data_IF_757291548937
#
_entry.id   IF_757291548937
#
_cell.length_a   1.000
_cell.length_b   1.000
_cell.length_c   1.000
_cell.angle_alpha   90.00
_cell.angle_beta   90.00
_cell.angle_gamma   90.00
#
_symmetry.space_group_name_H-M   'P 1'
#
loop_
_entity.id
_entity.type
_entity.pdbx_description
1 polymer ?
#
# COMPACT_ATOMS: atom_id res chain seq x y z
N UNK A 1 -1.29 -10.14 6.75
CA UNK A 1 0.29 -9.32 6.36
C UNK A 1 1.11 -10.22 6.10
N UNK A 2 1.90 -9.92 5.07
CA UNK A 2 3.32 -9.97 4.92
C UNK A 2 3.93 -11.02 5.99
N UNK A 3 4.59 -12.07 5.47
CA UNK A 3 5.57 -12.74 6.29
C UNK A 3 6.86 -12.08 6.51
N UNK A 4 7.40 -11.29 6.11
CA UNK A 4 8.37 -10.66 6.02
C UNK A 4 8.35 -9.24 6.76
N UNK A 5 7.15 -8.75 6.76
CA UNK A 5 6.72 -8.01 7.88
C UNK A 5 7.07 -7.50 9.24
N UNK A 6 7.14 -9.05 10.08
CA UNK A 6 7.50 -8.74 11.35
C UNK A 6 9.15 -8.66 11.52
N UNK A 7 9.74 -9.02 10.59
CA UNK A 7 11.23 -8.72 10.86
C UNK A 7 11.20 -7.02 11.01
N UNK A 8 10.94 -6.22 9.58
CA UNK A 8 10.65 -4.95 9.63
C UNK A 8 10.01 -3.95 10.92
N UNK A 9 9.13 -4.55 11.49
CA UNK A 9 8.34 -4.18 12.70
C UNK A 9 9.55 -3.99 13.46
N UNK A 10 10.31 -5.31 14.20
CA UNK A 10 11.03 -5.01 14.96
C UNK A 10 12.58 -4.38 14.67
N UNK A 11 13.07 -4.51 13.63
CA UNK A 11 13.57 -3.60 13.06
C UNK A 11 13.68 -1.93 13.26
N UNK A 12 12.28 -1.36 12.87
CA UNK A 12 11.93 -0.14 13.12
C UNK A 12 11.55 0.01 14.51
N UNK A 13 11.42 -0.84 15.43
CA UNK A 13 11.36 -0.65 16.99
C UNK A 13 12.72 0.05 17.57
N UNK A 14 13.16 -1.15 17.52
CA UNK A 14 14.85 -1.29 17.77
C UNK A 14 15.18 -0.06 17.25
N UNK A 15 15.44 0.60 15.48
CA UNK A 15 15.99 1.78 15.44
C UNK A 15 15.44 3.30 16.05
N UNK A 16 13.82 2.97 16.06
CA UNK A 16 13.27 4.18 17.05
C UNK A 16 13.91 4.44 18.22
N UNK A 17 13.61 3.13 18.90
CA UNK A 17 14.77 3.41 20.60
C UNK A 17 16.00 3.83 20.22
N UNK A 18 16.76 3.59 19.66
CA UNK A 18 17.85 3.99 19.70
C UNK A 18 18.42 5.70 19.30
N UNK A 19 17.95 5.73 17.67
CA UNK A 19 18.25 6.61 17.20
C UNK A 19 16.92 7.93 17.18
N UNK A 20 16.06 7.23 17.27
CA UNK A 20 14.70 8.47 17.25
C UNK A 20 14.72 9.55 18.41
N UNK A 21 13.79 10.40 18.10
CA UNK A 21 13.78 11.38 18.66
C UNK A 21 13.31 11.42 20.41
N UNK A 22 13.27 12.31 21.08
CA UNK A 22 13.00 12.23 22.65
C UNK A 22 11.68 11.87 22.67
N UNK A 23 10.32 11.89 21.95
CA UNK A 23 8.62 12.31 21.60
C UNK A 23 9.06 10.56 21.34
N UNK A 24 9.89 10.07 20.44
CA UNK A 24 9.56 8.41 19.76
C UNK A 24 9.88 7.68 20.51
N UNK A 25 11.64 7.78 21.32
CA UNK A 25 11.69 7.19 22.19
C UNK A 25 11.02 6.83 23.48
N UNK A 26 10.16 7.76 23.96
CA UNK A 26 9.24 7.69 25.19
C UNK A 26 8.11 6.64 24.47
N UNK A 27 7.54 7.29 23.28
CA UNK A 27 6.27 6.48 22.42
C UNK A 27 7.16 4.94 22.46
N UNK A 28 7.93 4.26 21.89
CA UNK A 28 8.39 3.23 21.87
C UNK A 28 8.84 2.81 22.55
N UNK A 29 9.29 3.26 23.95
CA UNK A 29 9.94 2.30 24.99
C UNK A 29 9.69 1.35 25.50
N UNK A 30 8.40 0.96 25.98
CA UNK A 30 7.69 -0.72 25.89
C UNK A 30 6.70 -0.81 24.49
N UNK A 31 6.41 -0.18 23.69
CA UNK A 31 6.02 -0.80 22.75
C UNK A 31 6.05 -2.48 21.90
N UNK A 32 5.68 -3.56 22.12
CA UNK A 32 5.63 -4.63 21.12
C UNK A 32 4.78 -4.47 20.03
N UNK A 33 5.53 -5.37 18.88
CA UNK A 33 4.90 -5.37 17.51
C UNK A 33 4.17 -5.46 17.23
N UNK A 34 3.11 -6.49 18.20
CA UNK A 34 1.61 -6.31 17.84
C UNK A 34 0.95 -5.00 18.48
N UNK A 35 1.57 -4.09 19.61
CA UNK A 35 1.25 -2.84 19.76
C UNK A 35 1.30 -1.63 18.74
N UNK A 36 2.96 -2.26 18.11
CA UNK A 36 2.92 -1.08 16.85
C UNK A 36 1.77 -1.60 15.89
N UNK A 37 1.32 -2.65 15.33
CA UNK A 37 0.58 -3.19 13.69
C UNK A 37 -0.98 -2.67 14.61
N UNK A 38 -0.74 -2.55 15.88
CA UNK A 38 -2.26 -2.05 16.35
C UNK A 38 -2.05 -0.61 16.07
N UNK A 39 -1.30 0.00 16.32
CA UNK A 39 -1.13 1.48 15.93
C UNK A 39 -1.34 1.80 14.98
N UNK A 40 -0.47 0.96 13.89
CA UNK A 40 -0.53 1.72 12.67
C UNK A 40 -1.92 1.86 12.03
N UNK A 41 -3.00 0.83 12.68
CA UNK A 41 -4.03 0.49 12.26
C UNK A 41 -5.48 1.64 12.82
N UNK A 42 -5.46 1.50 13.87
CA UNK A 42 -5.76 2.85 15.00
C UNK A 42 -5.43 4.03 15.03
N UNK A 43 -4.18 4.74 14.78
CA UNK A 43 -3.96 5.77 15.09
C UNK A 43 -4.22 6.96 13.83
N UNK A 44 -4.61 6.68 13.28
CA UNK A 44 -5.37 7.41 11.72
C UNK A 44 -6.28 8.33 11.72
N UNK A 45 -5.72 9.71 11.36
CA UNK A 45 -7.09 10.65 10.59
C UNK A 45 -7.86 9.86 10.40
N UNK A 46 -9.05 10.38 10.01
CA UNK A 46 -10.62 9.80 9.51
C UNK A 46 -10.09 9.79 7.75
N UNK A 47 -9.90 10.98 6.98
CA UNK A 47 -9.58 10.84 6.05
C UNK A 47 -8.14 11.29 6.07
N UNK A 48 -7.34 11.36 4.56
CA UNK A 48 -5.98 11.64 4.43
C UNK A 48 -5.60 11.64 3.06
N UNK A 49 -5.49 12.68 2.45
CA UNK A 49 -5.72 12.56 0.77
C UNK A 49 -4.74 13.16 0.39
N UNK A 50 -4.10 13.31 -1.00
CA UNK A 50 -3.72 14.16 -2.27
C UNK A 50 -2.48 14.61 -1.67
N UNK A 51 -1.82 15.70 -2.44
CA UNK A 51 -0.44 15.98 -2.58
C UNK A 51 -0.61 17.37 -0.85
N UNK A 52 -1.42 17.44 -0.68
CA UNK A 52 -1.10 18.85 0.49
C UNK A 52 -1.98 17.81 1.63
N UNK A 53 -1.92 17.07 1.94
CA UNK A 53 -1.77 15.77 2.96
C UNK A 53 -3.20 16.70 3.73
N UNK A 54 -4.11 16.66 2.62
CA UNK A 54 -5.61 17.13 3.18
C UNK A 54 -6.54 15.99 3.63
N UNK A 55 -7.06 16.41 5.12
CA UNK A 55 -6.87 15.81 6.63
C UNK A 55 -8.32 15.98 6.92
N UNK A 56 -9.16 15.13 7.29
CA UNK A 56 -10.08 15.08 8.05
C UNK A 56 -9.71 14.27 9.31
N UNK A 57 -8.95 15.32 10.33
CA UNK A 57 -8.88 14.49 12.22
C UNK A 57 -9.96 13.57 12.78
N UNK A 58 -9.75 13.09 13.63
CA UNK A 58 -11.19 12.55 14.47
C UNK A 58 -11.86 13.31 15.04
N UNK A 59 -11.33 14.26 15.77
CA UNK A 59 -12.21 15.52 16.43
C UNK A 59 -13.20 16.58 15.23
N UNK A 60 -12.90 16.22 14.02
CA UNK A 60 -13.59 17.44 13.20
C UNK A 60 -12.86 18.42 12.32
N UNK A 61 -11.45 18.42 12.55
CA UNK A 61 -10.56 19.72 12.07
C UNK A 61 -10.51 19.11 11.15
N UNK A 62 -10.76 19.70 10.02
CA UNK A 62 -10.05 19.74 8.44
C UNK A 62 -9.15 20.59 8.10
N UNK A 63 -8.43 20.43 6.61
CA UNK A 63 -7.61 21.13 6.01
C UNK A 63 -6.41 20.95 5.82
N UNK A 64 -5.25 21.07 4.39
CA UNK A 64 -4.10 20.82 4.58
C UNK A 64 -3.10 21.31 5.52
N UNK A 65 -2.85 20.25 6.20
CA UNK A 65 -1.93 19.87 7.61
C UNK A 65 -0.68 19.14 6.91
N UNK A 66 -0.22 19.53 5.85
CA UNK A 66 1.39 19.11 5.47
C UNK A 66 2.21 19.54 6.34
N UNK A 67 2.70 20.62 6.93
CA UNK A 67 3.31 21.18 7.71
C UNK A 67 3.44 20.81 9.26
N UNK A 68 2.43 20.02 9.48
CA UNK A 68 2.38 19.90 10.91
C UNK A 68 2.22 18.24 10.78
N UNK A 69 2.51 17.79 9.85
CA UNK A 69 2.55 16.08 9.88
C UNK A 69 4.01 15.82 9.29
N UNK A 70 4.81 17.07 9.01
CA UNK A 70 5.92 16.97 8.75
C UNK A 70 6.98 17.16 10.29
N UNK A 71 6.20 17.97 10.79
CA UNK A 71 6.15 17.96 12.64
C UNK A 71 6.19 16.81 13.26
N UNK A 72 5.30 15.79 13.08
CA UNK A 72 5.17 14.94 14.04
C UNK A 72 5.92 13.82 14.34
N UNK A 73 6.29 13.62 15.49
CA UNK A 73 7.85 12.70 15.78
C UNK A 73 8.88 13.24 15.94
N UNK A 74 9.04 14.66 15.55
CA UNK A 74 9.93 15.59 15.73
C UNK A 74 10.36 16.30 16.56
N UNK A 75 11.56 17.10 16.84
CA UNK A 75 11.69 18.31 17.93
C UNK A 75 10.80 19.59 17.87
N UNK A 76 10.10 19.16 16.47
CA UNK A 76 9.74 20.64 16.14
C UNK A 76 8.07 20.22 16.41
N UNK A 77 7.70 19.24 16.53
CA UNK A 77 6.43 18.83 17.14
C UNK A 77 5.61 19.48 18.01
N UNK A 78 6.63 20.84 18.66
CA UNK A 78 5.92 21.64 19.91
C UNK A 78 5.54 23.01 18.87
N UNK A 79 5.62 22.88 18.18
CA UNK A 79 5.24 24.00 17.00
C UNK A 79 3.68 23.55 16.59
N UNK A 80 3.60 22.24 16.62
CA UNK A 80 2.17 21.85 16.00
C UNK A 80 0.97 21.87 17.14
N UNK A 81 -0.15 22.32 16.06
CA UNK A 81 -1.55 22.51 16.97
C UNK A 81 -2.21 21.77 16.79
N UNK A 82 -2.63 20.49 16.07
CA UNK A 82 -4.10 19.68 16.12
C UNK A 82 -3.09 18.53 16.17
N UNK A 83 -1.78 17.91 15.64
CA UNK A 83 -1.33 16.25 15.22
C UNK A 83 -0.27 16.54 15.65
N UNK A 84 -0.36 15.12 16.68
CA UNK A 84 0.84 15.36 17.77
C UNK A 84 0.86 13.67 17.91
N UNK A 85 2.14 13.12 17.95
CA UNK A 85 2.95 11.51 17.88
C UNK A 85 1.93 10.70 18.78
N UNK A 86 1.79 11.42 19.99
CA UNK A 86 0.68 10.09 20.51
C UNK A 86 -0.65 9.74 20.24
N UNK A 87 -1.23 10.72 19.41
CA UNK A 87 -2.55 10.49 18.89
C UNK A 87 -2.37 9.62 17.31
N UNK A 88 -1.54 10.24 16.58
CA UNK A 88 -1.35 10.15 15.03
C UNK A 88 -0.29 9.66 14.42
N UNK A 89 0.28 8.97 13.27
CA UNK A 89 1.02 8.17 12.66
C UNK A 89 1.90 9.77 12.16
N UNK A 90 3.22 9.42 12.67
CA UNK A 90 4.47 9.75 11.79
C UNK A 90 4.61 9.84 10.48
N UNK A 91 5.07 10.40 9.54
CA UNK A 91 5.80 9.58 8.24
C UNK A 91 6.48 8.36 7.83
N UNK A 92 7.27 8.07 9.32
CA UNK A 92 7.89 6.94 9.04
C UNK A 92 7.02 5.90 9.59
N UNK A 93 6.13 5.99 10.41
CA UNK A 93 4.93 5.43 10.89
C UNK A 93 4.09 4.94 9.24
N UNK A 94 3.57 5.91 8.97
CA UNK A 94 3.19 5.95 7.76
C UNK A 94 3.61 4.73 6.61
N UNK A 95 4.98 5.49 6.58
CA UNK A 95 5.73 4.13 4.97
C UNK A 95 5.53 2.82 5.68
N UNK A 96 5.78 2.46 7.21
CA UNK A 96 5.70 1.51 7.88
C UNK A 96 3.99 0.57 7.26
N UNK A 97 3.12 1.47 7.88
CA UNK A 97 1.65 1.28 7.70
C UNK A 97 0.91 0.85 6.19
N UNK A 98 1.73 1.78 5.22
CA UNK A 98 1.69 1.34 3.52
C UNK A 98 1.87 -0.30 3.28
N UNK A 99 3.00 -0.92 4.32
CA UNK A 99 2.73 -2.19 3.36
C UNK A 99 2.10 -3.03 4.31
N UNK A 100 0.46 -2.59 5.19
CA UNK A 100 0.01 -3.55 5.97
C UNK A 100 -1.58 -3.53 4.17
N UNK A 101 -2.23 -4.46 4.53
CA UNK A 101 -3.14 -4.86 4.10
C UNK A 101 -4.76 -5.15 5.10
N UNK A 102 -5.74 -4.68 4.83
CA UNK A 102 -7.00 -4.63 5.62
C UNK A 102 -7.72 -5.42 4.60
N UNK A 103 -8.52 -6.23 4.61
CA UNK A 103 -9.29 -7.19 4.46
C UNK A 103 -10.40 -7.74 5.01
N UNK A 104 -11.59 -7.56 4.54
CA UNK A 104 -13.10 -7.86 4.93
C UNK A 104 -14.01 -8.54 4.08
N UNK A 105 -14.67 -9.48 4.90
CA UNK A 105 -16.01 -9.97 3.85
C UNK A 105 -16.91 -8.37 3.52
N UNK A 106 -17.66 -8.50 2.54
CA UNK A 106 -18.38 -7.59 2.08
C UNK A 106 -19.58 -7.64 1.15
N UNK A 107 -20.70 -6.48 1.65
CA UNK A 107 -21.66 -6.90 0.99
C UNK A 107 -21.67 -5.43 -0.17
N UNK A 108 -21.65 -6.13 -0.97
CA UNK A 108 -21.40 -4.86 -2.59
C UNK A 108 -22.92 -4.45 -2.80
N UNK A 109 -23.24 -3.25 -2.86
CA UNK A 109 -24.67 -2.56 -3.24
C UNK A 109 -25.05 -2.14 -4.53
N UNK A 110 -23.73 -2.33 -5.19
CA UNK A 110 -23.80 -2.05 -6.78
C UNK A 110 -22.51 -2.18 -7.57
N UNK A 111 -22.75 -1.84 -8.73
CA UNK A 111 -21.14 -2.28 -9.51
C UNK A 111 -20.00 -1.66 -9.01
N UNK A 112 -20.12 -0.82 -8.75
CA UNK A 112 -18.60 0.13 -7.48
C UNK A 112 -17.82 0.85 -8.80
N UNK A 113 -19.11 1.15 -9.75
CA UNK A 113 -18.09 2.39 -10.47
C UNK A 113 -17.69 3.75 -9.96
N UNK A 114 -17.19 4.39 -10.69
CA UNK A 114 -16.94 5.68 -9.85
C UNK A 114 -18.03 6.70 -9.93
N UNK A 115 -18.19 7.37 -9.04
CA UNK A 115 -18.93 8.72 -8.70
C UNK A 115 -20.61 7.67 -8.60
N UNK A 116 -20.68 6.74 -8.40
CA UNK A 116 -21.66 6.02 -8.25
C UNK A 116 -22.75 6.09 -6.74
N UNK A 117 -22.08 6.86 -6.14
CA UNK A 117 -22.55 7.46 -4.74
C UNK A 117 -23.66 6.00 -4.03
N UNK A 118 -23.58 5.22 -4.07
CA UNK A 118 -24.17 4.04 -3.57
C UNK A 118 -25.28 3.47 -4.19
N UNK A 119 -25.84 4.18 -5.04
CA UNK A 119 -26.71 4.13 -6.05
C UNK A 119 -26.80 2.98 -6.65
N UNK A 120 -28.34 1.94 -6.51
CA UNK A 120 -28.32 0.25 -7.33
C UNK A 120 -28.38 0.96 -8.30
N UNK A 121 -27.52 0.01 -9.65
CA UNK A 121 -28.27 0.27 -10.99
C UNK A 121 -28.64 -1.05 -11.43
N UNK A 122 -30.01 -1.27 -12.22
CA UNK A 122 -30.82 -2.42 -12.63
C UNK A 122 -29.90 -3.14 -13.88
N UNK A 123 -29.26 -2.07 -14.70
CA UNK A 123 -28.99 -2.40 -15.64
C UNK A 123 -27.18 -2.99 -15.76
N UNK A 124 -26.92 -3.09 -14.55
CA UNK A 124 -25.34 -3.53 -14.15
C UNK A 124 -25.47 -4.25 -12.91
N UNK A 125 -25.75 -5.72 -13.32
CA UNK A 125 -25.97 -6.19 -12.45
C UNK A 125 -23.88 -6.47 -11.59
N UNK A 126 -24.31 -6.93 -10.07
CA UNK A 126 -23.03 -6.91 -9.29
C UNK A 126 -23.17 -8.21 -8.64
N UNK A 127 -22.30 -8.88 -8.29
CA UNK A 127 -22.38 -9.43 -6.84
C UNK A 127 -22.72 -9.53 -5.49
N UNK A 128 -23.13 -9.88 -5.03
CA UNK A 128 -23.94 -9.84 -3.59
C UNK A 128 -23.10 -9.68 -2.41
N UNK A 129 -21.87 -10.37 -2.67
CA UNK A 129 -21.21 -10.39 -1.81
C UNK A 129 -19.72 -10.90 -2.46
N UNK A 130 -18.71 -10.66 -1.57
CA UNK A 130 -17.10 -10.61 -2.03
C UNK A 130 -15.94 -10.07 -1.07
N UNK A 131 -14.80 -10.37 -1.41
CA UNK A 131 -13.74 -9.71 -0.29
C UNK A 131 -13.07 -8.20 -0.78
N UNK A 132 -12.90 -7.44 0.05
CA UNK A 132 -12.49 -6.21 -0.32
C UNK A 132 -11.78 -6.33 0.00
N UNK A 133 -9.82 -5.44 -0.37
CA UNK A 133 -8.59 -5.48 0.42
C UNK A 133 -7.97 -4.54 0.36
N UNK A 134 -7.88 -3.54 1.25
CA UNK A 134 -7.41 -2.33 1.00
C UNK A 134 -5.64 -2.29 1.01
N UNK A 135 -5.44 -2.03 -0.20
CA UNK A 135 -3.86 -1.84 -0.61
C UNK A 135 -3.28 -0.36 -0.87
N UNK A 136 -2.33 -0.29 -0.11
CA UNK A 136 -1.34 1.09 -0.32
C UNK A 136 -0.42 0.87 -1.21
N UNK A 137 -0.38 1.98 -2.39
CA UNK A 137 0.97 1.45 -3.53
C UNK A 137 2.19 2.92 -3.21
N UNK A 138 2.72 2.84 -3.70
CA UNK A 138 4.10 3.61 -3.30
C UNK A 138 3.43 5.11 -3.76
N UNK A 139 4.15 6.37 -2.83
CA UNK A 139 3.69 7.27 -2.81
C UNK A 139 4.62 8.38 -2.89
N UNK A 140 5.19 8.91 -4.23
CA UNK A 140 6.32 9.60 -4.84
C UNK A 140 6.15 11.19 -4.51
N UNK A 141 4.97 11.79 -4.10
CA UNK A 141 4.60 12.97 -4.44
C UNK A 141 5.77 14.23 -3.28
N UNK A 142 5.61 13.49 -2.01
CA UNK A 142 6.27 13.89 -0.87
C UNK A 142 7.42 13.36 -0.64
N UNK A 143 8.45 15.01 -1.13
CA UNK A 143 10.13 14.59 -1.35
C UNK A 143 10.59 14.39 0.03
N UNK A 144 11.77 13.22 0.00
CA UNK A 144 12.43 12.80 1.26
C UNK A 144 11.26 12.21 2.32
N UNK A 145 10.48 11.89 2.02
CA UNK A 145 9.18 11.21 2.30
C UNK A 145 8.59 9.83 2.19
N UNK A 146 7.87 9.01 2.87
CA UNK A 146 6.96 8.20 2.24
C UNK A 146 8.20 6.95 1.12
N UNK A 147 7.41 6.57 0.09
CA UNK A 147 8.22 5.61 -0.95
C UNK A 147 9.61 6.58 -1.44
N UNK A 148 8.53 7.90 -1.33
CA UNK A 148 10.24 8.91 -2.52
C UNK A 148 11.49 8.22 -1.48
N UNK A 149 11.20 8.84 -0.15
CA UNK A 149 13.22 8.52 0.99
C UNK A 149 13.08 7.58 0.29
N UNK A 150 12.88 6.54 0.11
CA UNK A 150 14.20 5.13 -0.34
C UNK A 150 14.02 4.84 -2.12
N UNK A 151 13.12 5.17 -2.77
CA UNK A 151 13.08 5.41 -4.00
C UNK A 151 13.91 6.47 -4.56
N UNK A 152 13.53 7.44 -4.61
CA UNK A 152 14.53 8.71 -4.86
C UNK A 152 15.59 9.47 -4.19
N UNK A 153 16.96 8.92 -3.38
CA UNK A 153 17.89 8.81 -2.82
C UNK A 153 18.40 9.93 -3.39
N UNK A 154 18.18 11.77 -2.76
CA UNK A 154 18.88 12.65 -2.88
C UNK A 154 20.77 11.92 -2.77
N UNK A 155 21.73 12.33 -3.60
CA UNK A 155 23.41 12.34 -3.32
C UNK A 155 23.17 12.66 -2.03
N UNK A 156 24.50 11.80 -0.93
CA UNK A 156 25.13 12.70 0.15
C UNK A 156 26.25 13.73 -0.36
N UNK A 157 24.86 15.32 -0.26
CA UNK A 157 26.31 16.40 -0.13
C UNK A 157 26.88 15.84 0.81
N UNK A 158 28.52 16.24 0.71
CA UNK A 158 29.40 16.37 1.71
C UNK A 158 29.78 17.67 2.30
N UNK A 159 28.63 18.16 2.84
CA UNK A 159 28.98 19.39 3.86
C UNK A 159 27.95 18.97 5.08
N UNK A 160 28.49 19.05 6.28
CA UNK A 160 28.44 19.17 7.72
C UNK A 160 27.32 18.17 8.29
N UNK A 161 27.90 17.29 9.31
CA UNK A 161 26.81 16.31 9.86
C UNK A 161 25.62 17.13 10.58
N UNK A 162 24.42 17.43 9.53
CA UNK A 162 23.20 17.44 10.27
C UNK A 162 22.87 15.96 10.17
N UNK A 163 22.25 15.35 11.69
CA UNK A 163 22.35 14.00 12.16
C UNK A 163 20.87 13.94 11.40
N UNK A 164 20.89 13.44 9.85
CA UNK A 164 19.74 12.53 9.47
C UNK A 164 19.53 11.07 10.11
N UNK A 165 18.22 10.42 10.36
CA UNK A 165 17.89 9.44 10.71
C UNK A 165 19.05 8.37 9.56
N UNK A 166 19.85 7.32 10.37
CA UNK A 166 19.79 6.58 9.63
C UNK A 166 18.80 5.54 9.11
N UNK A 167 18.60 5.39 7.98
CA UNK A 167 17.54 4.53 7.34
C UNK A 167 17.49 3.11 7.92
N UNK A 168 16.38 2.73 8.12
CA UNK A 168 16.22 1.16 8.21
C UNK A 168 16.44 0.46 7.41
N UNK A 169 18.28 0.07 7.21
CA UNK A 169 18.72 -0.56 6.11
C UNK A 169 18.62 -2.20 6.36
N UNK A 170 17.71 -2.95 6.10
CA UNK A 170 17.21 -4.47 6.13
C UNK A 170 17.97 -4.58 5.06
N UNK A 171 19.32 -4.79 4.55
CA UNK A 171 19.65 -5.21 2.77
C UNK A 171 18.86 -6.14 2.45
N UNK A 172 18.07 -6.98 3.22
CA UNK A 172 16.89 -8.52 2.65
C UNK A 172 15.86 -7.70 2.33
N UNK A 173 15.50 -7.09 3.30
CA UNK A 173 14.19 -6.59 3.03
C UNK A 173 13.71 -5.51 2.33
N UNK A 174 14.79 -4.33 1.57
CA UNK A 174 14.68 -3.52 0.77
C UNK A 174 15.22 -3.48 0.06
N UNK A 175 16.36 -4.20 -0.67
CA UNK A 175 17.53 -4.42 -0.80
C UNK A 175 18.39 -2.73 -0.79
N UNK A 176 19.66 -2.58 -1.75
CA UNK A 176 20.55 -2.10 -1.17
C UNK A 176 20.14 -0.46 -2.26
N UNK A 177 20.40 0.53 -1.40
CA UNK A 177 19.80 1.33 -2.35
C UNK A 177 21.03 2.11 -2.99
N UNK A 178 21.02 2.30 -4.66
CA UNK A 178 22.27 2.40 -5.25
C UNK A 178 22.88 4.29 -5.37
N UNK A 179 23.91 4.40 -5.48
CA UNK A 179 24.64 5.39 -5.44
C UNK A 179 24.44 6.67 -6.53
N UNK A 180 23.55 7.58 -5.92
CA UNK A 180 22.67 8.49 -6.33
C UNK A 180 21.50 8.71 -7.81
N UNK A 181 21.22 10.26 -7.71
CA UNK A 181 20.24 10.53 -8.27
C UNK A 181 19.08 9.91 -9.13
N UNK A 182 18.80 8.61 -8.79
CA UNK A 182 18.05 7.98 -10.45
C UNK A 182 16.83 7.07 -9.69
N UNK A 183 15.88 6.89 -9.95
CA UNK A 183 14.65 6.29 -9.37
C UNK A 183 15.21 4.85 -8.95
N UNK A 184 15.14 4.57 -8.28
CA UNK A 184 15.27 2.63 -7.90
C UNK A 184 14.28 1.92 -8.15
N UNK A 185 14.22 1.42 -9.58
CA UNK A 185 13.43 0.60 -9.93
C UNK A 185 13.32 -0.51 -9.37
N UNK A 186 14.51 -1.18 -8.76
CA UNK A 186 14.54 -2.36 -7.87
C UNK A 186 13.42 -2.50 -6.67
N UNK A 187 14.06 -1.26 -6.04
CA UNK A 187 13.62 -1.10 -4.44
C UNK A 187 11.99 -1.07 -4.82
N UNK A 188 11.44 -0.01 -5.97
CA UNK A 188 10.11 0.51 -6.55
C UNK A 188 9.50 -1.05 -6.52
N UNK A 189 9.99 -2.00 -7.54
CA UNK A 189 9.68 -3.46 -7.23
C UNK A 189 9.42 -4.04 -6.04
N UNK A 190 10.64 -4.07 -5.30
CA UNK A 190 10.61 -4.42 -4.04
C UNK A 190 9.49 -4.00 -2.89
N UNK A 191 9.34 -3.07 -2.99
CA UNK A 191 7.88 -2.18 -2.32
C UNK A 191 6.63 -2.55 -3.05
N UNK A 192 6.52 -2.66 -4.07
CA UNK A 192 5.35 -3.72 -4.86
C UNK A 192 4.43 -4.68 -4.35
N UNK A 193 5.77 -5.40 -4.06
CA UNK A 193 5.77 -7.02 -3.83
C UNK A 193 5.01 -7.56 -2.76
N UNK A 194 5.32 -6.75 -2.06
CA UNK A 194 4.88 -6.77 -0.55
C UNK A 194 3.06 -6.62 -0.54
N UNK A 195 2.79 -5.73 -1.54
CA UNK A 195 1.12 -5.29 -1.46
C UNK A 195 0.76 -6.37 -2.30
N UNK A 196 1.32 -6.92 -3.44
CA UNK A 196 0.61 -7.95 -4.68
C UNK A 196 0.72 -9.52 -4.30
N UNK A 197 1.41 -9.74 -3.54
CA UNK A 197 1.90 -11.16 -2.64
C UNK A 197 0.75 -11.04 -1.15
N UNK A 198 1.06 -9.92 -0.83
CA UNK A 198 -0.12 -10.06 0.35
C UNK A 198 -1.75 -10.01 0.07
N UNK A 199 -2.08 -9.55 -1.30
CA UNK A 199 -3.33 -9.64 -1.94
C UNK A 199 -3.57 -11.07 -2.55
N UNK A 200 -2.43 -11.50 -3.21
CA UNK A 200 -2.62 -12.94 -3.85
C UNK A 200 -2.68 -13.87 -2.72
N UNK A 201 -2.00 -14.29 -1.91
CA UNK A 201 -2.03 -15.50 -0.72
C UNK A 201 -3.59 -14.94 0.14
N UNK A 202 -4.04 -13.52 0.01
CA UNK A 202 -5.23 -13.32 1.02
C UNK A 202 -6.57 -13.61 0.25
N UNK A 203 -6.32 -13.80 -1.39
CA UNK A 203 -7.69 -14.42 -2.43
C UNK A 203 -7.15 -15.47 -1.88
N UNK A 204 -6.12 -16.26 -1.86
CA UNK A 204 -5.86 -17.72 -2.33
C UNK A 204 -6.50 -18.27 -0.76
N UNK A 205 -6.18 -17.91 0.57
CA UNK A 205 -6.91 -18.20 1.80
C UNK A 205 -8.55 -17.85 1.99
N UNK A 206 -8.93 -17.25 1.45
CA UNK A 206 -10.27 -16.46 1.17
C UNK A 206 -11.29 -17.88 0.53
N UNK A 207 -10.41 -17.92 -0.54
CA UNK A 207 -11.34 -18.90 -1.60
C UNK A 207 -11.29 -20.34 -1.03
N UNK A 208 -10.14 -20.69 -1.06
CA UNK A 208 -10.06 -22.23 0.10
C UNK A 208 -11.07 -22.17 1.26
N UNK A 209 -10.92 -21.25 1.98
CA UNK A 209 -12.39 -21.28 3.59
C UNK A 209 -13.77 -21.62 2.77
N UNK A 210 -13.91 -20.81 1.38
CA UNK A 210 -15.24 -21.07 0.73
C UNK A 210 -15.24 -21.65 0.31
N UNK A 211 -14.22 -22.89 0.17
CA UNK A 211 -14.42 -24.07 -0.94
C UNK A 211 -14.71 -24.13 -2.33
N UNK A 212 -14.42 -22.72 -2.80
CA UNK A 212 -14.30 -22.26 -4.23
C UNK A 212 -13.01 -22.08 -4.72
N UNK A 213 -12.89 -21.67 -6.22
CA UNK A 213 -11.41 -20.63 -6.61
C UNK A 213 -11.85 -19.02 -6.71
N UNK A 214 -11.06 -18.08 -6.50
CA UNK A 214 -10.32 -16.94 -6.32
C UNK A 214 -10.32 -16.00 -8.16
N UNK A 215 -11.66 -14.95 -8.40
CA UNK A 215 -11.53 -14.22 -9.08
C UNK A 215 -10.72 -12.72 -8.49
N UNK A 216 -9.50 -12.79 -8.85
CA UNK A 216 -8.45 -11.33 -8.31
C UNK A 216 -8.48 -10.39 -9.12
N UNK A 217 -9.15 -8.98 -8.19
CA UNK A 217 -9.42 -7.81 -9.18
C UNK A 217 -8.28 -7.03 -8.81
N UNK A 218 -7.37 -6.75 -9.26
CA UNK A 218 -5.90 -5.96 -8.84
C UNK A 218 -5.88 -4.52 -9.50
N UNK A 219 -6.11 -3.53 -8.94
CA UNK A 219 -6.10 -1.62 -9.40
C UNK A 219 -5.02 -1.50 -9.09
N UNK A 220 -4.35 -0.60 -10.17
CA UNK A 220 -3.02 0.03 -10.35
C UNK A 220 -2.53 0.55 -9.09
N UNK A 221 -1.68 0.01 -8.23
CA UNK A 221 -1.53 0.62 -7.07
C UNK A 221 -0.45 1.66 -7.36
N UNK A 222 -0.69 3.00 -6.71
CA UNK A 222 0.68 3.99 -7.09
C UNK A 222 0.17 4.74 -8.35
N UNK A 223 -0.39 4.11 -9.28
CA UNK A 223 -0.22 4.57 -10.68
C UNK A 223 -1.33 5.98 -11.00
N UNK A 224 -1.79 6.15 -10.55
CA UNK A 224 -2.20 7.48 -10.21
C UNK A 224 -2.01 8.76 -10.27
N UNK A 225 -2.56 9.60 -9.24
CA UNK A 225 -1.63 11.14 -8.60
C UNK A 225 -0.67 10.78 -7.96
N UNK A 226 0.06 9.68 -7.84
CA UNK A 226 1.17 8.81 -6.75
C UNK A 226 2.19 9.01 -7.91
N UNK A 227 1.77 8.79 -9.47
CA UNK A 227 2.98 8.41 -10.25
C UNK A 227 4.01 9.80 -10.73
N UNK A 228 5.62 9.12 -10.88
CA UNK A 228 6.14 10.46 -11.21
C UNK A 228 6.36 10.04 -12.53
N UNK A 229 6.90 8.84 -13.15
CA UNK A 229 6.94 8.31 -14.53
C UNK A 229 6.35 7.61 -15.02
N UNK A 230 5.79 7.53 -16.47
CA UNK A 230 5.07 6.69 -17.26
C UNK A 230 5.66 4.96 -17.18
N UNK A 231 6.94 5.19 -17.00
CA UNK A 231 7.31 3.51 -16.88
C UNK A 231 7.00 2.94 -15.65
N UNK A 232 6.16 3.20 -14.83
CA UNK A 232 5.89 2.84 -13.57
C UNK A 232 5.03 1.42 -14.03
N UNK A 233 4.05 1.95 -14.56
CA UNK A 233 2.78 1.32 -15.69
C UNK A 233 3.69 -0.44 -15.61
N UNK A 234 4.65 0.29 -16.66
CA UNK A 234 5.50 -1.04 -17.08
C UNK A 234 6.04 -2.00 -15.81
N UNK A 235 6.88 -1.26 -14.94
CA UNK A 235 7.37 -2.18 -13.57
C UNK A 235 6.65 -2.72 -12.90
N UNK A 236 5.46 -1.97 -12.67
CA UNK A 236 4.19 -2.70 -12.03
C UNK A 236 3.95 -4.16 -12.56
N UNK A 237 3.22 -3.97 -13.92
CA UNK A 237 2.62 -5.16 -14.51
C UNK A 237 3.76 -6.24 -14.27
N UNK A 238 5.42 -5.84 -14.67
CA UNK A 238 6.22 -7.02 -14.62
C UNK A 238 6.31 -7.55 -13.32
N UNK A 239 6.20 -7.03 -12.30
CA UNK A 239 6.15 -7.62 -10.74
C UNK A 239 5.23 -8.14 -10.76
N UNK A 240 4.43 -7.98 -11.07
CA UNK A 240 3.07 -8.74 -10.56
C UNK A 240 3.13 -9.89 -11.51
N UNK A 241 3.79 -10.63 -12.69
CA UNK A 241 4.46 -11.45 -13.44
C UNK A 241 5.32 -11.81 -12.69
N UNK A 242 6.67 -11.22 -11.74
CA UNK A 242 7.22 -11.90 -11.39
C UNK A 242 6.86 -12.52 -9.66
N UNK A 243 5.98 -12.05 -9.02
CA UNK A 243 4.95 -12.61 -7.82
C UNK A 243 4.01 -13.72 -8.43
N UNK A 244 3.28 -13.73 -9.83
CA UNK A 244 2.96 -14.70 -10.19
C UNK A 244 3.85 -16.34 -10.26
N UNK A 245 5.07 -16.12 -10.44
CA UNK A 245 6.73 -17.12 -11.06
C UNK A 245 6.85 -17.76 -9.67
N UNK A 246 6.98 -16.80 -8.15
CA UNK A 246 7.26 -16.93 -7.23
C UNK A 246 6.74 -17.51 -6.50
N UNK A 247 5.19 -17.58 -6.24
CA UNK A 247 3.98 -18.26 -5.46
C UNK A 247 3.44 -19.21 -5.95
N UNK A 248 2.99 -20.12 -5.01
CA UNK A 248 2.24 -21.42 -4.82
C UNK A 248 0.59 -21.21 -4.75
N UNK A 249 -0.05 -20.59 -5.46
CA UNK A 249 -1.41 -20.38 -5.43
C UNK A 249 -1.95 -21.54 -5.82
N UNK A 250 -2.84 -21.71 -5.00
CA UNK A 250 -4.02 -23.28 -5.28
C UNK A 250 -5.25 -22.91 -5.59
N UNK A 251 -5.80 -21.73 -5.16
CA UNK A 251 -7.11 -21.52 -5.45
C UNK A 251 -7.39 -20.56 -6.55
N UNK A 252 -6.90 -19.12 -6.68
CA UNK A 252 -6.47 -18.29 -7.62
C UNK A 252 -6.99 -18.63 -8.84
N UNK A 253 -7.69 -18.59 -10.11
CA UNK A 253 -7.69 -19.14 -11.02
C UNK A 253 -7.52 -17.63 -11.89
N UNK A 254 -8.33 -16.80 -11.35
CA UNK A 254 -8.35 -15.31 -12.35
C UNK A 254 -7.52 -14.38 -11.96
N UNK A 255 -6.57 -13.92 -12.12
CA UNK A 255 -6.22 -12.40 -12.11
C UNK A 255 -6.58 -11.18 -12.88
N UNK A 256 -7.54 -10.55 -13.14
CA UNK A 256 -7.59 -9.05 -13.45
C UNK A 256 -7.24 -7.85 -13.03
N UNK A 257 -6.31 -7.40 -13.74
CA UNK A 257 -5.69 -6.14 -13.80
C UNK A 257 -6.34 -4.93 -14.71
N UNK A 258 -7.15 -4.09 -12.94
CA UNK A 258 -8.09 -3.41 -14.02
C UNK A 258 -7.48 -2.32 -13.68
N UNK A 259 -7.99 -1.55 -14.92
CA UNK A 259 -7.85 0.22 -15.30
C UNK A 259 -6.52 0.55 -15.29
N UNK A 260 -5.29 -0.81 -15.42
CA UNK A 260 -3.85 -1.03 -15.54
C UNK A 260 -2.83 -0.77 -16.92
N UNK A 261 -2.67 0.65 -17.65
CA UNK A 261 -2.80 0.72 -18.57
C UNK A 261 -0.76 0.97 -18.98
N UNK A 262 -0.57 -0.85 -19.34
CA UNK A 262 1.13 -1.16 -19.71
C UNK A 262 1.12 -1.18 -20.90
N UNK A 263 2.28 -1.18 -21.38
CA UNK A 263 2.83 -1.50 -22.77
C UNK A 263 2.50 -2.78 -23.41
N UNK A 264 2.23 -3.45 -24.58
CA UNK A 264 1.86 -4.81 -25.04
C UNK A 264 2.79 -5.67 -24.72
N UNK A 265 4.03 -5.79 -24.59
CA UNK A 265 4.93 -6.75 -24.03
C UNK A 265 5.04 -6.78 -22.59
N UNK A 266 5.02 -6.10 -21.95
CA UNK A 266 4.79 -6.32 -20.62
C UNK A 266 3.39 -7.12 -19.91
N UNK A 267 2.17 -6.72 -20.86
CA UNK A 267 0.54 -6.96 -20.61
C UNK A 267 0.98 -8.70 -20.80
N UNK A 268 1.79 -9.17 -22.03
CA UNK A 268 1.67 -10.59 -22.82
C UNK A 268 3.03 -11.14 -21.93
N UNK A 269 4.26 -10.70 -21.40
CA UNK A 269 4.97 -11.39 -20.27
C UNK A 269 4.25 -11.65 -18.89
N UNK A 270 3.20 -10.74 -18.63
CA UNK A 270 2.04 -11.14 -17.44
C UNK A 270 1.19 -12.48 -17.94
N UNK A 271 0.77 -12.35 -18.74
CA UNK A 271 -0.37 -13.35 -19.46
C UNK A 271 0.88 -14.37 -19.20
N UNK A 272 1.84 -14.87 -19.88
CA UNK A 272 2.60 -15.95 -19.95
C UNK A 272 3.24 -16.47 -18.74
N UNK A 273 3.66 -15.70 -17.82
CA UNK A 273 3.54 -15.57 -16.46
C UNK A 273 2.54 -16.17 -15.91
N UNK A 274 1.09 -16.54 -15.77
CA UNK A 274 0.39 -16.78 -15.21
C UNK A 274 -0.41 -17.75 -15.92
N UNK A 275 -0.04 -18.09 -17.25
CA UNK A 275 -0.41 -19.45 -17.99
C UNK A 275 0.63 -20.82 -17.22
N UNK A 276 1.80 -20.06 -17.11
CA UNK A 276 2.52 -21.16 -16.60
C UNK A 276 2.23 -21.50 -15.06
N UNK A 277 1.63 -20.93 -14.24
CA UNK A 277 1.00 -21.27 -12.99
C UNK A 277 -0.48 -21.50 -13.10
N UNK A 278 -1.03 -21.38 -14.24
CA UNK A 278 -2.47 -21.93 -13.90
C UNK A 278 -3.60 -20.78 -13.76
N UNK A 279 -3.13 -19.71 -13.97
CA UNK A 279 -3.77 -18.50 -13.70
C UNK A 279 -4.28 -17.71 -15.12
N UNK A 280 -5.30 -17.57 -15.31
CA UNK A 280 -5.63 -16.76 -16.25
C UNK A 280 -5.51 -15.09 -15.94
N UNK A 281 -4.61 -14.14 -16.36
CA UNK A 281 -4.91 -13.31 -16.25
C UNK A 281 -5.43 -12.24 -17.43
N UNK A 282 -5.84 -11.55 -17.40
CA UNK A 282 -6.57 -10.50 -17.85
C UNK A 282 -6.20 -8.61 -17.67
N UNK A 283 -6.78 -7.92 -18.43
CA UNK A 283 -6.34 -6.77 -18.50
C UNK A 283 -7.72 -5.96 -19.15
N UNK A 284 -8.52 -5.38 -18.03
CA UNK A 284 -9.71 -5.43 -18.76
C UNK A 284 -10.48 -3.69 -17.47
N UNK A 285 -11.28 -3.43 -17.89
CA UNK A 285 -11.81 -1.69 -17.32
C UNK A 285 -13.34 -2.51 -16.76
N UNK A 286 -13.58 -3.49 -16.05
CA UNK A 286 -14.48 -3.52 -15.51
C UNK A 286 -14.70 -3.30 -14.20
N UNK A 287 -16.28 -2.73 -14.19
CA UNK A 287 -16.61 -2.50 -12.83
C UNK A 287 -16.50 -3.23 -11.81
N UNK A 288 -15.48 -2.55 -10.33
CA UNK A 288 -14.98 -2.94 -9.54
C UNK A 288 -15.80 -4.80 -8.34
N UNK A 289 -17.18 -4.68 -8.74
CA UNK A 289 -17.91 -5.39 -8.17
C UNK A 289 -18.97 -5.77 -8.93
N UNK A 290 -18.68 -5.69 -10.48
CA UNK A 290 -19.58 -6.53 -11.38
C UNK A 290 -19.86 -7.89 -11.30
N UNK A 291 -20.80 -8.43 -11.20
CA UNK A 291 -21.39 -9.88 -11.34
C UNK A 291 -20.44 -10.59 -12.32
N UNK A 292 -19.74 -11.63 -11.83
CA UNK A 292 -18.98 -12.62 -12.36
C UNK A 292 -20.36 -13.73 -13.11
N UNK A 293 -19.70 -14.21 -14.41
CA UNK A 293 -20.59 -15.00 -14.94
C UNK A 293 -20.41 -16.70 -14.19
N UNK A 294 -18.54 -16.63 -13.80
CA UNK A 294 -18.41 -17.81 -12.86
C UNK A 294 -18.61 -17.89 -11.54
N UNK A 295 -19.41 -19.16 -10.70
CA UNK A 295 -19.11 -19.03 -9.42
C UNK A 295 -17.96 -18.84 -8.42
N UNK A 296 -17.08 -17.97 -9.30
CA UNK A 296 -15.78 -18.19 -8.00
C UNK A 296 -16.05 -16.67 -7.16
N UNK A 297 -14.96 -16.84 -6.24
CA UNK A 297 -15.29 -15.31 -4.72
C UNK A 297 -14.52 -14.49 -6.06
N UNK A 298 -15.45 -13.32 -5.83
CA UNK A 298 -14.78 -12.19 -6.33
C UNK A 298 -13.61 -11.29 -4.91
N UNK A 299 -12.66 -10.92 -5.39
CA UNK A 299 -11.43 -10.19 -4.23
C UNK A 299 -11.36 -9.04 -4.76
N UNK A 300 -11.90 -8.02 -4.41
CA UNK A 300 -11.06 -6.87 -5.01
C UNK A 300 -10.12 -6.13 -4.45
N UNK A 301 -9.56 -5.87 -5.02
CA UNK A 301 -8.11 -4.67 -4.02
C UNK A 301 -8.89 -2.98 -4.23
N UNK A 302 -8.82 -2.83 -3.11
CA UNK A 302 -9.31 -1.16 -2.99
C UNK A 302 -7.88 -0.76 -2.91
N UNK A 303 -7.99 0.73 -3.90
CA UNK A 303 -6.33 1.75 -3.47
C UNK A 303 -6.87 2.16 -2.40
N UNK A 304 -5.49 2.26 -0.95
CA UNK A 304 -6.08 3.06 0.08
C UNK A 304 -5.06 3.75 -0.10
N UNK A 305 -4.89 4.78 1.21
CA UNK A 305 -4.27 5.37 1.40
C UNK A 305 -3.45 5.39 2.98
N UNK A 306 -1.77 5.31 3.46
CA UNK A 306 -1.16 4.64 4.70
C UNK A 306 -1.70 5.18 5.41
N UNK A 307 -2.28 6.45 5.89
CA UNK A 307 -2.75 7.16 7.09
C UNK A 307 -4.44 7.71 7.39
N UNK A 308 -4.91 7.21 6.07
CA UNK A 308 -6.59 6.92 5.89
C UNK A 308 -7.10 6.05 6.79
N UNK A 309 -7.94 6.52 7.67
CA UNK A 309 -9.04 5.04 8.65
C UNK A 309 -9.22 4.34 7.59
N UNK A 310 -9.53 3.07 7.33
CA UNK A 310 -10.11 1.88 6.49
C UNK A 310 -11.69 2.01 6.29
N UNK A 311 -11.87 2.74 4.86
CA UNK A 311 -13.30 2.45 4.60
C UNK A 311 -13.70 3.79 4.21
N UNK A 312 -13.30 5.08 5.05
CA UNK A 312 -13.26 6.10 4.47
C UNK A 312 -12.20 7.51 3.55
#
# INVERSE_FOLDING_TARGET
MHPRLPTLISSFLKYKRQQGSALEKALYKNMSESDLVARLIKMRPRHFTNVTDYTVLRNGVKGPLRNEWLRVGTQQEAHTKHIFLSDYLSYDEMLLSSLLAVSGPTHFLNSGSRSNNAHPDPSKPHQPRGIIVGLVGPRLHQLGHMDHAILCPTPRVSKKKKKSVPRAQDPGFLGEAPDGTAFDVAMYKARLRISVETLLLEADDRAAQAGTTAYVQLAGLGLGVWRMLDEQARWFVEEVAACLARLRLKYVTTLELSWVEAPAGAREVCRDAGERVGIRVLFNRRDRCGRLASGELLVVSWAWDANSLVGE
#
